data_IF_199525372365
#
_entry.id   IF_199525372365
#
_cell.length_a   1.000
_cell.length_b   1.000
_cell.length_c   1.000
_cell.angle_alpha   90.00
_cell.angle_beta   90.00
_cell.angle_gamma   90.00
#
_symmetry.space_group_name_H-M   'P 1'
#
loop_
_entity.id
_entity.type
_entity.pdbx_description
1 polymer ?
#
# COMPACT_ATOMS: atom_id res chain seq x y z
N UNK A 1 10.65 4.36 -24.25
CA UNK A 1 11.95 4.36 -24.09
C UNK A 1 11.95 3.08 -22.53
N UNK A 2 13.41 2.60 -22.53
CA UNK A 2 13.56 1.56 -21.81
C UNK A 2 14.53 1.68 -21.11
N UNK A 3 14.55 1.62 -19.18
CA UNK A 3 15.43 1.32 -18.40
C UNK A 3 15.66 0.68 -18.28
N UNK A 4 17.21 -0.09 -17.86
CA UNK A 4 17.80 -0.81 -17.27
C UNK A 4 17.93 -1.57 -16.07
N UNK A 5 17.25 -2.23 -15.48
CA UNK A 5 16.93 -2.48 -13.80
C UNK A 5 17.61 -3.80 -13.39
N UNK A 6 18.72 -3.91 -12.78
CA UNK A 6 19.05 -5.33 -12.42
C UNK A 6 18.89 -5.54 -10.82
N UNK A 7 17.75 -6.76 -10.77
CA UNK A 7 17.25 -6.88 -9.76
C UNK A 7 18.22 -8.25 -8.87
N UNK A 8 18.17 -8.69 -7.77
CA UNK A 8 18.44 -9.52 -6.95
C UNK A 8 17.45 -10.21 -6.22
N UNK A 9 17.52 -11.46 -6.69
CA UNK A 9 16.08 -12.03 -6.16
C UNK A 9 16.29 -13.48 -5.64
N UNK A 10 15.59 -13.62 -4.57
CA UNK A 10 15.52 -14.67 -3.88
C UNK A 10 15.84 -16.37 -4.29
N UNK A 11 16.02 -17.45 -4.18
CA UNK A 11 16.12 -18.53 -4.82
C UNK A 11 15.31 -19.38 -4.95
N UNK A 12 14.00 -19.22 -4.21
CA UNK A 12 12.45 -19.50 -4.50
C UNK A 12 11.97 -18.79 -5.61
N UNK A 13 11.84 -17.35 -5.37
CA UNK A 13 11.19 -16.82 -6.75
C UNK A 13 11.64 -16.87 -7.82
N UNK A 14 13.35 -16.75 -8.19
CA UNK A 14 13.88 -17.44 -9.07
C UNK A 14 13.16 -19.07 -10.14
N UNK A 15 12.92 -19.84 -8.97
CA UNK A 15 12.13 -20.91 -9.09
C UNK A 15 10.76 -21.21 -9.64
N UNK A 16 10.23 -20.34 -8.86
CA UNK A 16 8.73 -19.81 -9.25
C UNK A 16 8.63 -19.68 -10.69
N UNK A 17 9.52 -18.56 -11.17
CA UNK A 17 9.65 -17.64 -12.28
C UNK A 17 9.94 -18.80 -13.39
N UNK A 18 10.73 -19.85 -13.13
CA UNK A 18 11.24 -20.62 -13.74
C UNK A 18 10.08 -21.98 -14.24
N UNK A 19 8.89 -22.18 -13.19
CA UNK A 19 8.08 -23.04 -13.17
C UNK A 19 7.14 -22.54 -14.32
N UNK A 20 6.47 -20.64 -14.12
CA UNK A 20 6.13 -20.07 -15.07
C UNK A 20 6.96 -20.15 -16.64
N UNK A 21 7.98 -19.88 -16.63
CA UNK A 21 8.57 -19.99 -17.85
C UNK A 21 8.13 -21.59 -18.83
N UNK A 22 8.24 -22.50 -18.09
CA UNK A 22 7.86 -24.08 -18.68
C UNK A 22 6.91 -24.00 -18.99
N UNK A 23 5.87 -23.47 -18.41
CA UNK A 23 3.96 -23.85 -18.08
C UNK A 23 3.92 -22.45 -19.67
N UNK A 24 5.00 -21.86 -19.64
CA UNK A 24 4.11 -20.53 -20.80
C UNK A 24 5.47 -20.56 -22.20
N UNK A 25 6.39 -21.21 -22.13
CA UNK A 25 6.90 -21.85 -23.20
C UNK A 25 7.97 -19.93 -22.88
N UNK A 26 8.02 -18.99 -22.29
CA UNK A 26 8.46 -17.84 -22.31
C UNK A 26 10.03 -17.80 -21.44
N UNK A 27 10.93 -17.02 -21.57
CA UNK A 27 11.79 -16.38 -20.77
C UNK A 27 11.61 -16.06 -19.45
N UNK A 28 12.73 -16.15 -18.58
CA UNK A 28 12.50 -15.59 -17.15
C UNK A 28 12.26 -13.87 -17.01
N UNK A 29 13.15 -13.18 -18.08
CA UNK A 29 12.60 -11.77 -18.32
C UNK A 29 11.34 -11.63 -18.66
N UNK A 30 10.90 -11.61 -19.68
CA UNK A 30 9.24 -11.91 -20.37
C UNK A 30 8.42 -12.05 -19.02
N UNK A 31 8.88 -13.36 -18.24
CA UNK A 31 7.23 -13.98 -17.90
C UNK A 31 7.45 -12.79 -16.24
N UNK A 32 8.49 -12.30 -15.97
CA UNK A 32 8.91 -10.93 -14.51
C UNK A 32 8.51 -9.79 -15.46
N UNK A 33 8.85 -9.54 -16.64
CA UNK A 33 7.98 -8.34 -16.87
C UNK A 33 6.53 -8.33 -17.61
N UNK A 34 6.22 -9.41 -18.09
CA UNK A 34 4.91 -9.64 -17.51
C UNK A 34 3.86 -9.56 -16.41
N UNK A 35 4.45 -10.40 -15.59
CA UNK A 35 4.44 -10.59 -13.90
C UNK A 35 4.23 -8.78 -13.21
N UNK A 36 5.13 -8.47 -13.68
CA UNK A 36 5.42 -6.61 -13.03
C UNK A 36 4.34 -6.09 -13.59
N UNK A 37 4.25 -6.06 -15.47
CA UNK A 37 3.40 -5.15 -16.10
C UNK A 37 1.51 -5.54 -15.63
N UNK A 38 1.50 -6.75 -15.24
CA UNK A 38 -0.25 -6.97 -15.00
C UNK A 38 -0.35 -6.81 -13.71
N UNK A 39 0.40 -6.81 -12.41
CA UNK A 39 0.39 -6.42 -11.17
C UNK A 39 0.20 -4.70 -10.98
N UNK A 40 1.14 -4.49 -11.16
CA UNK A 40 1.57 -3.14 -11.55
C UNK A 40 0.31 -1.88 -12.06
N UNK A 41 -0.37 -2.34 -12.59
CA UNK A 41 -1.52 -1.48 -12.40
C UNK A 41 -2.48 -1.72 -11.40
N UNK A 42 -2.87 -2.50 -10.51
CA UNK A 42 -2.86 -3.12 -9.34
C UNK A 42 -2.00 -2.52 -8.38
N UNK A 43 -1.16 -2.03 -8.41
CA UNK A 43 -0.38 -1.16 -7.31
C UNK A 43 -0.29 0.42 -7.82
N UNK A 44 -0.50 0.56 -9.53
CA UNK A 44 -0.83 2.27 -9.66
C UNK A 44 -1.83 2.44 -8.87
N UNK A 45 -3.17 1.81 -8.99
CA UNK A 45 -3.99 1.91 -8.60
C UNK A 45 -3.80 2.20 -7.02
N UNK A 46 -2.49 2.96 -6.24
CA UNK A 46 -1.92 3.44 -5.14
C UNK A 46 -1.78 4.72 -5.54
N UNK A 47 -1.55 5.40 -6.65
CA UNK A 47 -1.25 6.38 -7.00
C UNK A 47 -2.69 7.48 -6.31
N UNK A 48 -2.23 8.56 -5.42
CA UNK A 48 -3.33 8.92 -4.97
C UNK A 48 -4.27 9.40 -5.87
N UNK A 49 -3.86 10.35 -7.01
CA UNK A 49 -4.55 10.51 -8.21
C UNK A 49 -5.89 9.80 -8.78
N UNK A 50 -5.58 8.21 -8.67
CA UNK A 50 -6.53 7.64 -9.53
C UNK A 50 -7.33 6.98 -8.41
N UNK A 51 -7.36 7.16 -7.19
CA UNK A 51 -8.32 6.69 -6.21
C UNK A 51 -9.01 7.54 -5.72
N UNK A 52 -9.12 8.32 -4.91
CA UNK A 52 -8.92 9.58 -4.37
C UNK A 52 -8.76 11.10 -5.21
N UNK A 53 -10.31 11.58 -4.49
CA UNK A 53 -10.00 13.38 -5.04
C UNK A 53 -9.08 13.67 -4.12
N UNK A 54 -8.44 14.90 -4.71
CA UNK A 54 -7.45 15.78 -4.32
C UNK A 54 -7.98 16.34 -2.81
N UNK A 55 -7.54 16.42 -2.16
CA UNK A 55 -8.22 16.97 -0.37
C UNK A 55 -9.14 18.36 -0.97
N UNK A 56 -7.76 19.08 -1.75
CA UNK A 56 -8.45 20.68 -1.91
C UNK A 56 -9.85 20.83 -2.71
N UNK A 57 -10.68 19.90 -3.21
CA UNK A 57 -11.64 19.60 -3.87
C UNK A 57 -12.60 19.09 -2.77
N UNK A 58 -12.57 18.55 -2.17
CA UNK A 58 -13.67 17.53 -1.02
C UNK A 58 -14.15 18.74 -0.51
N UNK A 59 -15.41 18.56 -0.04
CA UNK A 59 -16.33 19.70 0.84
C UNK A 59 -15.72 19.39 2.25
N UNK A 60 -15.98 20.54 3.05
CA UNK A 60 -15.63 20.46 4.64
C UNK A 60 -16.01 19.63 5.22
N UNK A 61 -17.03 18.74 5.49
CA UNK A 61 -17.59 17.75 6.35
C UNK A 61 -16.89 16.71 5.46
N UNK A 62 -16.10 16.45 4.42
CA UNK A 62 -15.46 15.40 4.22
C UNK A 62 -14.23 15.12 4.49
N UNK A 63 -13.35 16.81 4.46
CA UNK A 63 -12.15 17.22 4.99
C UNK A 63 -11.72 16.74 6.24
N UNK A 64 -13.09 17.19 7.48
CA UNK A 64 -13.23 16.98 8.78
C UNK A 64 -13.17 15.02 8.97
N UNK A 65 -14.08 14.81 8.37
CA UNK A 65 -14.00 13.23 8.32
C UNK A 65 -12.72 12.64 8.10
N UNK A 66 -12.33 13.13 7.02
CA UNK A 66 -10.66 12.28 6.72
C UNK A 66 -9.87 12.80 7.79
N UNK A 67 -9.25 14.35 8.18
CA UNK A 67 -8.67 14.50 9.09
C UNK A 67 -8.90 14.25 10.51
N UNK A 68 -10.13 13.72 11.16
CA UNK A 68 -10.59 12.96 12.31
C UNK A 68 -10.16 11.29 12.36
N UNK A 69 -10.17 11.12 10.70
CA UNK A 69 -9.86 9.49 10.71
C UNK A 69 -9.43 8.83 11.12
N UNK A 70 -9.80 7.46 11.40
CA UNK A 70 -8.85 6.00 11.97
C UNK A 70 -9.58 4.99 11.75
N UNK A 71 -8.17 3.63 11.41
CA UNK A 71 -8.40 2.71 10.84
C UNK A 71 -9.23 2.33 11.73
N UNK A 72 -9.82 1.43 10.65
CA UNK A 72 -11.51 0.31 11.12
C UNK A 72 -11.29 -0.25 12.33
N UNK A 73 -11.19 -0.25 13.41
CA UNK A 73 -10.96 -0.97 14.81
C UNK A 73 -11.11 -2.44 14.22
N UNK A 74 -11.52 -3.20 13.53
CA UNK A 74 -11.20 -4.95 13.13
C UNK A 74 -9.89 -4.86 12.27
N UNK A 75 -9.59 -4.07 11.74
CA UNK A 75 -7.93 -3.40 11.10
C UNK A 75 -6.83 -3.58 11.72
N UNK A 76 -7.45 -2.52 12.63
CA UNK A 76 -6.47 -2.30 13.43
C UNK A 76 -6.27 -3.12 14.75
N UNK A 77 -7.07 -3.78 15.15
CA UNK A 77 -6.87 -5.19 16.30
C UNK A 77 -6.39 -5.86 15.08
N UNK A 78 -6.47 -6.57 14.13
CA UNK A 78 -5.72 -7.57 13.43
C UNK A 78 -4.41 -7.17 13.17
N UNK A 79 -4.18 -5.75 12.64
CA UNK A 79 -2.80 -5.33 12.42
C UNK A 79 -2.17 -5.58 14.02
N UNK A 80 -2.53 -4.86 15.06
CA UNK A 80 -1.77 -5.57 16.82
C UNK A 80 -1.38 -7.06 16.54
N UNK A 81 -2.41 -7.88 16.49
CA UNK A 81 -2.30 -9.41 16.53
C UNK A 81 -1.15 -9.63 15.84
N UNK A 82 -1.22 -9.32 14.06
CA UNK A 82 0.12 -9.96 13.26
C UNK A 82 1.30 -9.55 13.69
N UNK A 83 1.08 -8.00 14.16
CA UNK A 83 2.31 -7.69 14.90
C UNK A 83 3.22 -8.56 15.64
N UNK A 84 2.38 -8.66 17.10
CA UNK A 84 2.53 -9.68 18.10
C UNK A 84 3.50 -10.90 17.73
N UNK A 85 2.03 -11.84 16.54
CA UNK A 85 2.54 -12.88 16.50
C UNK A 85 4.30 -13.30 15.39
N UNK A 86 4.56 -11.83 14.15
CA UNK A 86 5.37 -11.77 13.75
C UNK A 86 6.66 -11.63 14.97
N UNK A 87 6.43 -11.66 16.36
CA UNK A 87 7.75 -10.41 17.40
C UNK A 87 8.10 -12.32 18.12
N UNK A 88 6.79 -12.72 17.75
CA UNK A 88 6.90 -14.22 19.36
C UNK A 88 6.81 -15.48 18.23
N UNK A 89 6.42 -15.69 17.27
CA UNK A 89 6.31 -16.89 16.81
C UNK A 89 6.59 -17.24 15.20
N UNK A 90 6.88 -15.97 14.87
CA UNK A 90 6.69 -15.53 13.15
C UNK A 90 5.35 -16.01 12.65
N UNK A 91 5.27 -15.39 11.51
CA UNK A 91 4.17 -15.29 10.93
C UNK A 91 4.29 -16.16 9.62
N UNK A 92 3.43 -16.90 8.87
CA UNK A 92 2.91 -17.99 8.04
C UNK A 92 3.26 -16.99 6.36
N UNK A 93 2.94 -17.56 5.60
CA UNK A 93 3.19 -16.29 4.13
C UNK A 93 1.40 -15.71 4.25
N UNK A 94 0.35 -16.11 4.09
CA UNK A 94 -0.58 -15.61 4.13
C UNK A 94 -0.64 -14.68 5.25
N UNK A 95 -0.01 -14.84 6.07
CA UNK A 95 -0.38 -13.94 7.66
C UNK A 95 0.42 -12.62 6.93
N UNK A 96 2.26 -13.01 6.17
CA UNK A 96 2.94 -11.87 6.06
C UNK A 96 2.25 -11.49 4.84
N UNK A 97 1.70 -11.64 4.15
CA UNK A 97 1.01 -10.65 2.70
C UNK A 97 -0.37 -10.01 4.05
N UNK A 98 -1.19 -10.62 4.42
CA UNK A 98 -2.03 -9.88 5.50
C UNK A 98 -1.61 -8.55 5.79
N UNK A 99 -0.63 -8.59 6.78
CA UNK A 99 -0.07 -7.78 7.35
C UNK A 99 0.87 -6.47 6.52
N UNK A 100 1.32 -6.93 5.36
CA UNK A 100 1.52 -5.94 4.61
C UNK A 100 0.12 -4.97 4.25
N UNK A 101 -0.37 -5.88 3.63
CA UNK A 101 -1.56 -5.22 3.33
C UNK A 101 -2.63 -4.33 3.88
N UNK A 102 -2.55 -4.80 5.70
CA UNK A 102 -2.84 -3.33 6.91
C UNK A 102 -1.48 -2.72 7.18
N UNK A 103 -0.46 -2.90 6.78
CA UNK A 103 0.23 -1.67 6.91
C UNK A 103 0.27 -0.69 5.71
N UNK A 104 -0.10 -1.08 5.08
CA UNK A 104 -0.38 -0.31 3.48
C UNK A 104 -1.56 0.80 3.51
N UNK A 105 -2.83 0.17 3.91
CA UNK A 105 -3.77 0.58 4.42
C UNK A 105 -3.70 2.03 5.75
N UNK A 106 -2.88 1.03 6.88
CA UNK A 106 -2.81 2.71 7.86
C UNK A 106 -1.52 3.86 7.17
N UNK A 107 -0.81 3.18 6.47
CA UNK A 107 0.42 4.14 5.95
C UNK A 107 -0.71 5.38 4.99
N UNK A 108 -1.49 4.89 3.83
CA UNK A 108 -2.30 5.77 3.27
C UNK A 108 -3.51 6.69 3.75
N UNK A 109 -4.04 6.08 5.03
CA UNK A 109 -4.52 6.26 6.04
C UNK A 109 -4.25 7.44 6.16
N UNK A 110 -2.89 7.16 7.16
CA UNK A 110 -2.36 8.51 7.66
C UNK A 110 -1.92 9.62 6.74
N UNK A 111 -1.49 9.09 5.85
CA UNK A 111 -0.87 10.29 4.69
C UNK A 111 -2.28 11.24 4.24
N UNK A 112 -3.36 10.88 3.81
CA UNK A 112 -4.50 11.50 3.30
C UNK A 112 -4.89 12.15 4.86
N UNK A 113 -4.78 11.63 5.98
CA UNK A 113 -5.18 12.15 7.23
C UNK A 113 -4.29 13.72 7.11
N UNK A 114 -2.87 13.64 6.79
CA UNK A 114 -1.95 14.66 7.12
C UNK A 114 -2.59 16.05 6.15
N UNK A 115 -2.96 15.27 4.98
CA UNK A 115 -3.56 16.40 3.79
C UNK A 115 -4.85 16.78 4.56
N UNK A 116 -5.79 16.16 4.57
CA UNK A 116 -6.87 16.29 5.23
C UNK A 116 -6.54 17.33 6.54
N UNK A 117 -5.92 17.41 7.56
CA UNK A 117 -5.52 18.48 8.46
C UNK A 117 -4.93 19.66 7.96
N UNK A 118 -4.01 19.73 7.02
CA UNK A 118 -3.00 20.48 6.59
C UNK A 118 -4.44 21.38 5.61
N UNK A 119 -5.19 21.05 5.00
CA UNK A 119 -6.16 21.27 4.50
C UNK A 119 -7.46 22.37 5.20
N UNK A 120 -8.00 21.55 6.27
CA UNK A 120 -8.31 22.08 7.44
C UNK A 120 -8.27 23.03 8.04
N UNK A 121 -7.01 23.13 8.30
CA UNK A 121 -6.08 24.65 9.09
C UNK A 121 -5.97 25.76 7.89
N UNK A 122 -5.77 24.87 6.68
CA UNK A 122 -5.96 25.98 5.21
C UNK A 122 -7.42 26.68 5.31
N UNK A 123 -8.70 26.00 5.61
CA UNK A 123 -9.72 26.60 5.56
C UNK A 123 -10.29 27.11 6.86
N UNK A 124 -9.58 27.28 8.16
CA UNK A 124 -9.75 27.50 9.03
C UNK A 124 -11.25 26.79 10.35
N UNK A 125 -10.47 25.53 9.26
CA UNK A 125 -11.63 24.42 9.78
C UNK A 125 -11.26 23.80 11.03
N UNK A 126 -10.05 23.44 11.31
CA UNK A 126 -9.06 23.34 12.66
C UNK A 126 -8.05 23.92 13.27
N UNK A 127 -7.63 24.12 14.64
CA UNK A 127 -6.94 25.03 14.80
C UNK A 127 -5.10 24.41 14.40
N UNK A 128 -4.37 25.01 14.02
CA UNK A 128 -3.32 24.36 13.66
C UNK A 128 -2.52 23.40 14.95
N UNK A 129 -1.90 22.70 14.58
CA UNK A 129 -1.34 21.62 15.73
C UNK A 129 -0.22 22.42 16.53
N UNK A 130 -0.16 22.47 17.81
CA UNK A 130 1.10 22.90 18.02
C UNK A 130 2.52 21.99 18.08
N UNK A 131 3.22 22.48 17.46
CA UNK A 131 4.59 22.15 17.25
C UNK A 131 5.30 21.33 18.29
#
# INVERSE_FOLDING_TARGET
MTVEVTLQLSEGLVEEAQRLCSATSKDATTVLTEALEQLWPTLENFSEEAFFSEIAQLADPDVLQLATGKMQETQNARLGELQAAGKATGLTEPERYELLALLQIYQLGQLRKSEAIAEAVKRDLLEPLAG
#
